data_IF_112839620656
#
_entry.id   IF_112839620656
#
_cell.length_a   1.000
_cell.length_b   1.000
_cell.length_c   1.000
_cell.angle_alpha   90.00
_cell.angle_beta   90.00
_cell.angle_gamma   90.00
#
_symmetry.space_group_name_H-M   'P 1'
#
loop_
_entity.id
_entity.type
_entity.pdbx_description
1 polymer ?
#
# COMPACT_ATOMS: atom_id res chain seq x y z
N UNK A 1 34.06 -1.80 5.52
CA UNK A 1 34.56 -0.78 5.93
C UNK A 1 35.33 -0.90 7.71
N UNK A 2 34.34 -1.56 8.12
CA UNK A 2 35.23 -2.39 9.48
C UNK A 2 36.12 -3.65 9.52
N UNK A 3 35.68 -4.61 8.49
CA UNK A 3 36.73 -5.61 8.02
C UNK A 3 37.82 -5.72 7.28
N UNK A 4 37.17 -4.67 6.67
CA UNK A 4 38.68 -3.89 5.96
C UNK A 4 40.04 -3.61 6.74
N UNK A 5 39.62 -2.97 7.81
CA UNK A 5 40.35 -2.43 9.05
C UNK A 5 41.17 -3.42 9.79
N UNK A 6 41.40 -4.60 10.12
CA UNK A 6 41.26 -5.75 10.88
C UNK A 6 41.34 -5.10 12.53
N UNK A 7 39.76 -4.92 12.81
CA UNK A 7 39.88 -3.94 13.99
C UNK A 7 38.35 -4.85 14.94
N UNK A 8 38.11 -5.81 14.13
CA UNK A 8 37.07 -6.57 14.94
C UNK A 8 38.17 -8.04 15.47
N UNK A 9 37.87 -8.22 16.45
CA UNK A 9 38.29 -9.74 16.81
C UNK A 9 37.48 -10.63 16.63
N UNK A 10 37.88 -12.32 16.60
CA UNK A 10 36.88 -13.03 15.91
C UNK A 10 35.46 -13.38 16.92
N UNK A 11 35.62 -12.32 17.81
CA UNK A 11 34.30 -12.69 18.60
C UNK A 11 33.27 -11.68 18.25
N UNK A 12 33.72 -10.36 17.91
CA UNK A 12 32.64 -9.50 17.34
C UNK A 12 32.32 -9.71 15.83
N UNK A 13 32.78 -10.17 15.15
CA UNK A 13 32.75 -10.65 13.72
C UNK A 13 31.61 -12.07 14.20
N UNK A 14 31.80 -12.86 15.51
CA UNK A 14 30.57 -14.00 15.45
C UNK A 14 29.33 -13.16 16.06
N UNK A 15 29.49 -12.40 17.03
CA UNK A 15 28.48 -11.50 17.58
C UNK A 15 27.18 -11.22 15.99
N UNK A 16 28.04 -10.07 15.51
CA UNK A 16 27.41 -9.37 14.08
C UNK A 16 26.92 -10.54 13.50
N UNK A 17 27.19 -11.32 13.09
CA UNK A 17 27.13 -12.85 12.02
C UNK A 17 25.96 -13.44 12.98
N UNK A 18 25.77 -13.69 14.13
CA UNK A 18 25.00 -14.27 14.89
C UNK A 18 23.32 -13.09 15.00
N UNK A 19 23.91 -11.96 15.34
CA UNK A 19 22.95 -10.72 15.30
C UNK A 19 22.07 -10.81 14.00
N UNK A 20 22.79 -10.91 12.65
CA UNK A 20 22.04 -10.67 11.61
C UNK A 20 21.29 -12.17 10.83
N UNK A 21 22.09 -13.15 11.60
CA UNK A 21 21.13 -14.26 11.41
C UNK A 21 20.13 -14.65 12.16
N UNK A 22 19.98 -13.86 13.55
CA UNK A 22 18.84 -13.74 14.33
C UNK A 22 18.00 -13.22 13.97
N UNK A 23 17.83 -11.83 13.22
CA UNK A 23 17.15 -10.94 12.66
C UNK A 23 16.74 -11.70 11.42
N UNK A 24 17.46 -12.55 10.70
CA UNK A 24 17.34 -13.23 9.18
C UNK A 24 15.76 -14.19 9.67
N UNK A 25 16.45 -14.89 10.79
CA UNK A 25 15.35 -15.80 11.28
C UNK A 25 14.18 -15.13 11.76
N UNK A 26 14.06 -14.43 12.53
CA UNK A 26 12.85 -13.50 13.03
C UNK A 26 12.53 -13.20 11.93
N UNK A 27 12.82 -12.65 10.52
CA UNK A 27 11.92 -12.12 9.90
C UNK A 27 11.51 -13.30 8.59
N UNK A 28 12.01 -14.11 8.92
CA UNK A 28 11.51 -16.05 8.09
C UNK A 28 10.59 -16.68 9.15
N UNK A 29 10.94 -16.60 10.06
CA UNK A 29 9.91 -17.77 10.88
C UNK A 29 8.58 -16.67 11.86
N UNK A 30 8.85 -15.21 11.81
CA UNK A 30 7.50 -14.37 12.37
C UNK A 30 7.10 -13.67 11.05
N UNK A 31 6.06 -13.19 11.14
CA UNK A 31 5.25 -12.45 10.38
C UNK A 31 5.89 -11.21 10.16
N UNK A 32 6.52 -10.38 10.89
CA UNK A 32 6.32 -8.84 11.54
C UNK A 32 6.89 -8.20 10.13
N UNK A 33 7.58 -8.64 9.23
CA UNK A 33 7.99 -8.07 8.14
C UNK A 33 6.51 -8.25 6.83
N UNK A 34 5.65 -8.43 6.99
CA UNK A 34 4.42 -8.91 6.48
C UNK A 34 3.07 -8.35 6.63
N UNK A 35 2.24 -7.43 5.90
CA UNK A 35 1.74 -7.18 5.79
C UNK A 35 1.21 -5.19 6.02
N UNK A 36 0.65 -4.37 5.00
CA UNK A 36 0.99 -3.29 4.73
C UNK A 36 0.06 -2.88 6.08
N UNK A 37 0.29 -1.65 6.85
CA UNK A 37 0.34 -0.64 7.78
C UNK A 37 -0.30 0.96 7.16
N UNK A 38 0.34 1.45 6.46
CA UNK A 38 -0.67 2.65 5.95
C UNK A 38 -1.42 2.35 5.08
N UNK A 39 -2.40 3.08 5.18
CA UNK A 39 -3.75 3.33 4.22
C UNK A 39 -3.41 3.11 3.06
N UNK A 40 -2.18 4.04 2.90
CA UNK A 40 -1.87 4.11 0.76
C UNK A 40 -1.16 2.70 0.44
N UNK A 41 -0.28 1.77 1.71
CA UNK A 41 0.34 0.65 1.04
C UNK A 41 -0.94 -0.36 1.05
N UNK A 42 -2.09 -0.63 1.44
CA UNK A 42 -2.91 -1.45 2.17
C UNK A 42 -3.53 -1.18 0.77
N UNK A 43 -4.04 -0.14 0.02
CA UNK A 43 -4.75 0.22 -0.98
C UNK A 43 -3.99 -0.64 -2.35
N UNK A 44 -2.89 -0.82 -2.23
CA UNK A 44 -2.12 -1.07 -3.49
C UNK A 44 -1.73 -2.34 -2.71
N UNK A 45 -1.82 -3.17 -2.11
CA UNK A 45 -1.83 -4.78 -1.50
C UNK A 45 -3.30 -4.90 -2.51
N UNK A 46 -4.21 -4.32 -2.03
CA UNK A 46 -5.76 -4.71 -2.42
C UNK A 46 -5.88 -4.41 -4.10
N UNK A 47 -5.38 -3.19 -4.59
CA UNK A 47 -5.55 -3.01 -5.80
C UNK A 47 -4.51 -4.13 -6.60
N UNK A 48 -3.00 -5.02 -6.15
CA UNK A 48 -2.50 -5.55 -7.03
C UNK A 48 -3.76 -7.22 -6.70
N UNK A 49 -4.23 -7.59 -5.78
CA UNK A 49 -5.71 -8.99 -5.90
C UNK A 49 -5.97 -8.46 -6.26
N UNK A 50 -6.93 -7.59 -6.64
CA UNK A 50 -8.26 -7.53 -7.26
C UNK A 50 -8.28 -7.92 -8.65
N UNK A 51 -6.69 -6.91 -9.10
CA UNK A 51 -6.59 -6.38 -10.78
C UNK A 51 -5.76 -7.51 -11.05
N UNK A 52 -4.96 -8.66 -10.18
CA UNK A 52 -3.91 -9.56 -10.81
C UNK A 52 -2.71 -8.96 -11.43
N UNK A 53 -2.14 -7.92 -10.10
CA UNK A 53 -1.36 -7.11 -10.47
C UNK A 53 -1.51 -5.66 -11.16
N UNK A 54 -0.33 -4.55 -11.01
CA UNK A 54 -0.37 -3.54 -11.60
C UNK A 54 0.28 -3.31 -12.48
N UNK A 55 1.15 -3.95 -13.41
CA UNK A 55 1.70 -3.86 -14.49
C UNK A 55 0.79 -3.59 -15.90
N UNK A 56 1.18 -1.92 -16.25
CA UNK A 56 0.18 -2.23 -17.61
C UNK A 56 -1.53 -0.76 -17.05
N UNK A 57 -2.10 -1.64 -15.77
CA UNK A 57 -3.03 -0.37 -15.26
C UNK A 57 -2.89 0.76 -15.25
N UNK A 58 -4.01 1.16 -15.57
CA UNK A 58 -4.46 3.05 -15.48
C UNK A 58 -5.19 2.90 -14.48
N UNK A 59 -4.27 4.06 -13.66
CA UNK A 59 -5.02 4.62 -12.50
C UNK A 59 -5.69 6.19 -12.56
N UNK A 60 -6.51 6.76 -11.67
CA UNK A 60 -7.19 7.88 -12.14
C UNK A 60 -7.19 8.65 -10.76
N UNK A 61 -6.69 9.85 -10.16
CA UNK A 61 -7.00 10.64 -9.44
C UNK A 61 -7.93 11.92 -9.36
N UNK A 62 -8.66 11.80 -8.73
CA UNK A 62 -10.14 12.92 -8.52
C UNK A 62 -9.78 13.75 -7.24
N UNK A 63 -9.09 14.89 -7.30
CA UNK A 63 -9.02 15.84 -6.58
C UNK A 63 -7.40 15.92 -6.08
N UNK A 64 -6.78 16.40 -5.21
CA UNK A 64 -5.29 16.15 -4.46
C UNK A 64 -5.04 16.15 -3.17
N UNK A 65 -6.06 15.41 -2.53
CA UNK A 65 -5.23 15.01 -0.78
C UNK A 65 -3.95 14.36 -1.17
N UNK A 66 -3.30 14.39 -0.10
CA UNK A 66 -2.06 13.93 0.62
C UNK A 66 -2.20 12.31 0.59
N UNK A 67 -2.71 12.19 1.09
CA UNK A 67 -3.13 10.63 1.32
C UNK A 67 -3.22 10.00 -0.09
N UNK A 68 -4.16 10.61 -1.35
CA UNK A 68 -4.51 9.93 -2.45
C UNK A 68 -2.85 10.42 -3.40
N UNK A 69 -2.16 11.23 -3.10
CA UNK A 69 -1.03 11.42 -3.98
C UNK A 69 0.12 9.93 -3.28
N UNK A 70 -0.09 9.98 -1.76
CA UNK A 70 0.83 8.89 -1.73
C UNK A 70 0.51 7.67 -2.26
N UNK A 71 -0.86 7.41 -1.97
CA UNK A 71 -1.36 5.89 -3.19
C UNK A 71 -1.33 5.64 -3.96
N UNK A 72 -1.20 6.88 -5.10
CA UNK A 72 -0.78 6.89 -6.86
C UNK A 72 1.02 6.89 -6.58
N UNK A 73 1.81 7.51 -5.46
CA UNK A 73 3.21 6.77 -5.90
C UNK A 73 3.60 5.73 -5.39
N UNK A 74 2.98 5.15 -4.39
CA UNK A 74 2.82 3.39 -4.18
C UNK A 74 2.43 2.94 -5.77
N UNK A 75 1.24 3.24 -5.97
CA UNK A 75 0.90 2.46 -7.11
C UNK A 75 1.97 2.23 -8.36
N UNK A 76 2.36 3.69 -8.75
CA UNK A 76 3.29 3.76 -9.38
C UNK A 76 4.44 2.70 -9.30
N UNK A 77 4.91 2.76 -8.23
CA UNK A 77 6.71 2.19 -7.86
C UNK A 77 5.90 0.74 -8.12
N UNK A 78 4.82 0.15 -8.13
CA UNK A 78 4.35 -1.46 -8.17
C UNK A 78 3.64 -1.50 -9.96
N UNK A 79 4.16 -0.83 -10.64
CA UNK A 79 4.26 -0.69 -12.24
C UNK A 79 3.14 -0.38 -12.97
N UNK A 80 2.11 0.34 -12.19
CA UNK A 80 1.10 1.27 -12.62
C UNK A 80 1.14 2.04 -13.80
N UNK A 81 1.53 1.71 -15.07
CA UNK A 81 2.08 3.12 -16.00
C UNK A 81 1.09 4.05 -16.35
N UNK A 82 0.26 4.37 -16.57
CA UNK A 82 -0.42 5.36 -16.89
C UNK A 82 -1.63 5.89 -16.36
N UNK A 83 -1.20 7.27 -15.69
CA UNK A 83 -1.78 8.37 -14.72
C UNK A 83 -2.65 9.49 -15.20
N UNK A 84 -4.08 9.25 -14.59
CA UNK A 84 -4.84 10.48 -15.53
C UNK A 84 -5.18 11.46 -13.95
N UNK A 85 -5.16 12.87 -14.20
CA UNK A 85 -5.12 13.31 -12.63
C UNK A 85 -6.35 13.93 -13.14
N UNK A 86 -7.50 14.21 -12.56
CA UNK A 86 -8.49 15.50 -12.51
C UNK A 86 -8.63 16.28 -11.08
N UNK A 87 -8.98 17.36 -11.24
CA UNK A 87 -9.32 18.73 -10.44
C UNK A 87 -10.24 19.58 -10.46
N UNK A 88 -11.00 20.02 -10.19
CA UNK A 88 -12.26 21.16 -10.05
C UNK A 88 -10.86 22.04 -10.55
N UNK A 89 -9.92 22.35 -9.91
CA UNK A 89 -9.03 23.68 -10.43
C UNK A 89 -8.00 22.87 -11.61
N UNK A 90 -8.48 22.84 -12.88
CA UNK A 90 -7.46 22.29 -13.96
C UNK A 90 -5.84 22.33 -13.68
N UNK A 91 -5.60 23.74 -13.27
CA UNK A 91 -4.22 23.97 -12.78
C UNK A 91 -3.41 23.20 -11.70
N UNK A 92 -4.36 22.47 -10.77
CA UNK A 92 -4.03 21.45 -9.77
C UNK A 92 -3.52 20.29 -10.55
N UNK A 93 -4.86 19.82 -11.57
CA UNK A 93 -4.49 18.37 -12.35
C UNK A 93 -3.49 18.67 -12.88
N UNK A 94 -2.76 19.48 -14.08
CA UNK A 94 -1.85 19.93 -14.30
C UNK A 94 -0.40 19.46 -13.83
N UNK A 95 -0.28 20.33 -12.47
CA UNK A 95 0.82 20.42 -11.30
C UNK A 95 0.71 18.98 -11.00
N UNK A 96 -0.36 17.84 -10.79
CA UNK A 96 -0.05 17.20 -10.00
C UNK A 96 0.62 15.95 -10.99
N UNK A 97 -0.38 15.85 -12.15
CA UNK A 97 -0.09 15.35 -13.69
C UNK A 97 1.63 15.09 -13.82
N UNK A 98 2.20 16.38 -14.21
CA UNK A 98 3.68 16.82 -14.22
C UNK A 98 4.70 16.01 -12.93
N UNK A 99 4.06 15.72 -11.92
CA UNK A 99 4.52 14.69 -10.92
C UNK A 99 4.74 13.58 -10.86
N UNK A 100 3.72 13.13 -11.58
CA UNK A 100 3.45 11.84 -12.17
C UNK A 100 3.55 11.04 -13.50
N UNK A 101 4.39 11.80 -14.30
CA UNK A 101 4.22 12.13 -15.86
C UNK A 101 2.85 11.43 -16.26
N UNK A 102 1.77 11.97 -15.54
CA UNK A 102 0.28 11.48 -16.26
C UNK A 102 -0.22 12.53 -16.89
N UNK A 103 -1.36 12.71 -17.36
CA UNK A 103 -2.49 13.41 -18.18
C UNK A 103 -3.31 13.71 -17.42
N UNK A 104 -3.22 15.53 -17.12
CA UNK A 104 -4.45 16.06 -16.73
C UNK A 104 -5.32 16.15 -17.74
N UNK A 105 -6.63 15.67 -17.11
CA UNK A 105 -7.92 16.21 -17.43
C UNK A 105 -8.83 16.79 -16.90
N UNK A 106 -9.70 17.66 -17.96
CA UNK A 106 -10.23 18.10 -17.65
C UNK A 106 -11.88 17.65 -16.03
N UNK A 107 -12.24 18.12 -15.13
CA UNK A 107 -13.08 17.66 -13.97
C UNK A 107 -14.20 17.12 -15.07
N UNK A 108 -14.87 17.99 -16.03
CA UNK A 108 -16.33 17.34 -16.33
C UNK A 108 -16.19 16.19 -17.26
N UNK A 109 -14.95 16.12 -18.03
CA UNK A 109 -14.70 14.97 -18.62
C UNK A 109 -14.43 13.68 -18.38
N UNK A 110 -14.15 13.29 -16.65
CA UNK A 110 -13.43 12.42 -16.01
C UNK A 110 -14.34 10.89 -16.50
N UNK A 111 -16.02 11.10 -16.03
CA UNK A 111 -16.63 10.13 -16.52
C UNK A 111 -16.75 9.46 -18.27
N UNK A 112 -15.78 9.83 -19.01
CA UNK A 112 -15.76 9.75 -20.30
C UNK A 112 -14.52 8.59 -20.46
N UNK A 113 -13.79 9.18 -19.07
CA UNK A 113 -11.95 8.48 -19.54
C UNK A 113 -12.45 7.82 -18.66
N UNK A 114 -13.12 7.49 -17.33
CA UNK A 114 -13.62 6.27 -16.23
C UNK A 114 -13.45 4.37 -17.16
N UNK A 115 -13.80 4.66 -18.25
CA UNK A 115 -13.87 3.63 -19.14
C UNK A 115 -12.66 2.61 -19.36
N UNK A 116 -11.77 3.63 -19.12
CA UNK A 116 -10.26 3.40 -19.51
C UNK A 116 -9.08 3.04 -18.31
N UNK A 117 -10.16 3.20 -17.21
CA UNK A 117 -9.12 3.13 -15.86
C UNK A 117 -9.58 2.07 -15.19
N UNK A 118 -8.55 1.39 -14.45
CA UNK A 118 -8.88 0.38 -13.62
C UNK A 118 -8.90 0.40 -12.46
N UNK A 119 -8.03 2.03 -11.89
CA UNK A 119 -8.58 2.32 -10.55
C UNK A 119 -8.57 3.38 -10.37
N UNK A 120 -9.62 3.82 -9.59
CA UNK A 120 -10.08 5.55 -9.22
C UNK A 120 -9.40 5.34 -7.71
N UNK A 121 -8.74 6.55 -7.54
CA UNK A 121 -8.55 7.25 -6.15
C UNK A 121 -9.29 8.41 -6.05
N UNK A 122 -10.11 8.74 -4.98
CA UNK A 122 -10.83 10.04 -5.15
C UNK A 122 -10.31 10.42 -3.88
N UNK A 123 -10.27 11.57 -3.71
CA UNK A 123 -9.83 12.66 -2.19
C UNK A 123 -10.17 13.79 -2.83
N UNK A 124 -11.40 14.05 -2.35
CA UNK A 124 -12.05 15.45 -2.94
C UNK A 124 -12.57 16.37 -1.21
N UNK A 125 -12.88 17.44 -2.00
CA UNK A 125 -14.01 17.99 -0.70
C UNK A 125 -15.05 18.59 -1.06
N UNK A 126 -15.57 17.54 -1.71
CA UNK A 126 -17.30 17.92 -2.04
C UNK A 126 -17.72 17.47 -0.92
N UNK A 127 -19.05 18.16 -0.90
CA UNK A 127 -19.69 18.03 0.43
C UNK A 127 -21.15 17.10 -0.13
N UNK A 128 -20.77 16.56 -1.30
CA UNK A 128 -21.55 15.69 -1.97
C UNK A 128 -20.70 14.49 -2.76
N UNK A 129 -21.62 13.33 -3.23
CA UNK A 129 -21.32 12.59 -3.95
C UNK A 129 -20.93 12.81 -5.17
N UNK A 130 -19.88 12.57 -5.93
CA UNK A 130 -19.18 13.43 -7.13
C UNK A 130 -19.87 12.93 -8.84
N UNK A 131 -20.08 11.58 -8.45
CA UNK A 131 -20.63 10.30 -8.89
C UNK A 131 -21.78 9.53 -8.30
N UNK A 132 -22.68 9.24 -8.97
CA UNK A 132 -24.04 8.38 -8.89
C UNK A 132 -23.66 6.84 -9.33
N UNK A 133 -25.06 5.64 -8.82
CA UNK A 133 -24.73 4.29 -8.91
C UNK A 133 -25.20 4.33 -11.08
N UNK A 134 -26.33 5.14 -11.61
CA UNK A 134 -26.49 5.18 -13.15
C UNK A 134 -25.27 5.59 -13.53
N UNK A 135 -24.20 6.14 -13.49
CA UNK A 135 -23.26 6.36 -14.31
C UNK A 135 -22.34 5.67 -13.95
N UNK A 136 -21.88 5.12 -13.25
CA UNK A 136 -21.03 3.96 -12.55
C UNK A 136 -21.91 2.72 -13.80
N UNK A 137 -22.65 2.06 -13.55
CA UNK A 137 -23.26 1.33 -14.61
C UNK A 137 -23.04 1.43 -16.10
N UNK A 138 -23.16 2.85 -16.37
CA UNK A 138 -23.11 3.12 -17.93
C UNK A 138 -21.80 3.06 -18.17
N UNK A 139 -20.74 3.31 -17.12
CA UNK A 139 -19.03 2.74 -17.65
C UNK A 139 -18.45 1.25 -17.50
N UNK A 140 -19.75 0.34 -16.70
CA UNK A 140 -19.58 -0.48 -16.83
C UNK A 140 -19.71 -1.73 -17.86
N UNK A 141 -20.91 -0.75 -18.31
CA UNK A 141 -21.45 -1.58 -19.41
C UNK A 141 -20.47 -1.61 -20.86
N UNK A 142 -19.53 -0.62 -20.85
CA UNK A 142 -18.68 -0.06 -21.83
C UNK A 142 -17.41 -1.00 -21.42
N UNK A 143 -16.83 -1.71 -20.29
CA UNK A 143 -15.89 -2.29 -19.85
C UNK A 143 -15.47 -3.48 -19.87
N UNK A 144 -16.68 -4.50 -20.80
CA UNK A 144 -16.44 -5.61 -21.23
C UNK A 144 -15.98 -6.81 -19.72
N UNK A 145 -16.24 -6.38 -18.86
CA UNK A 145 -16.43 -7.25 -17.81
C UNK A 145 -14.89 -7.00 -17.13
N UNK A 146 -14.15 -5.86 -17.45
CA UNK A 146 -13.21 -5.79 -16.46
C UNK A 146 -13.66 -4.91 -14.98
N UNK A 147 -12.60 -5.13 -13.99
CA UNK A 147 -13.04 -4.62 -12.84
C UNK A 147 -12.65 -3.64 -12.54
N UNK A 148 -13.61 -2.69 -11.66
CA UNK A 148 -13.17 -1.38 -11.62
C UNK A 148 -12.79 -1.22 -10.18
N UNK A 149 -11.93 -0.48 -9.66
CA UNK A 149 -11.38 -0.29 -8.50
C UNK A 149 -11.46 0.74 -7.84
N UNK A 150 -12.20 1.37 -6.81
CA UNK A 150 -12.05 2.86 -6.09
C UNK A 150 -11.41 2.49 -4.86
N UNK A 151 -11.09 3.38 -4.48
CA UNK A 151 -10.65 4.09 -3.56
C UNK A 151 -10.73 5.41 -2.59
N UNK A 152 -11.50 5.54 -2.26
CA UNK A 152 -12.57 6.33 -1.67
C UNK A 152 -11.73 7.36 -0.29
N UNK A 153 -11.00 8.44 -0.18
CA UNK A 153 -10.16 8.57 0.47
C UNK A 153 -11.19 10.16 1.33
N UNK A 154 -11.95 10.39 0.85
CA UNK A 154 -12.59 11.66 1.16
C UNK A 154 -13.64 11.65 2.35
N UNK A 155 -13.31 12.12 2.63
CA UNK A 155 -14.64 12.96 4.36
C UNK A 155 -15.32 14.08 3.76
N UNK A 156 -16.31 14.58 3.98
CA UNK A 156 -17.23 13.38 3.60
C UNK A 156 -17.34 12.25 1.96
N UNK A 157 -17.80 11.73 2.21
CA UNK A 157 -17.23 10.18 1.00
C UNK A 157 -17.98 11.43 -0.24
N UNK A 158 -16.92 10.91 -1.18
CA UNK A 158 -16.79 10.86 -2.99
C UNK A 158 -17.88 10.25 -3.73
N UNK A 159 -17.94 8.77 -2.88
CA UNK A 159 -18.69 7.75 -3.98
C UNK A 159 -19.49 7.30 -2.91
N UNK A 160 -21.27 7.25 -3.51
CA UNK A 160 -21.90 6.86 -2.99
C UNK A 160 -21.89 4.76 -2.59
N UNK A 161 -22.45 4.53 -1.95
CA UNK A 161 -21.60 3.35 -1.27
C UNK A 161 -22.50 2.02 -1.68
N UNK A 162 -23.92 2.60 -2.73
CA UNK A 162 -24.66 1.62 -3.52
C UNK A 162 -24.03 1.24 -4.90
N UNK A 163 -22.60 1.72 -5.02
CA UNK A 163 -21.81 1.51 -6.08
C UNK A 163 -21.39 0.34 -5.90
N UNK A 164 -21.08 -0.64 -4.72
CA UNK A 164 -20.99 -2.06 -4.05
C UNK A 164 -21.21 -3.20 -5.13
N UNK A 165 -22.86 -2.81 -5.45
CA UNK A 165 -24.00 -3.69 -5.90
C UNK A 165 -23.54 -4.05 -7.41
N UNK A 166 -22.86 -2.99 -7.71
CA UNK A 166 -22.26 -3.07 -9.43
C UNK A 166 -21.79 -4.27 -9.60
N UNK A 167 -22.05 -5.25 -10.47
CA UNK A 167 -21.05 -5.85 -10.46
C UNK A 167 -20.02 -5.94 -11.71
N UNK A 168 -18.74 -6.22 -10.82
CA UNK A 168 -16.92 -6.18 -11.04
C UNK A 168 -16.54 -4.90 -10.34
N UNK A 169 -17.64 -4.00 -10.53
CA UNK A 169 -16.86 -2.97 -9.13
C UNK A 169 -16.51 -3.09 -7.46
N UNK A 170 -15.87 -2.82 -7.52
CA UNK A 170 -14.87 -2.56 -6.02
C UNK A 170 -14.73 -1.30 -5.47
N UNK A 171 -15.36 -1.25 -4.05
CA UNK A 171 -15.01 -0.01 -3.57
C UNK A 171 -14.43 -0.12 -1.70
N UNK A 172 -13.29 0.38 -1.79
CA UNK A 172 -13.11 0.56 -0.56
C UNK A 172 -12.79 1.92 -0.11
N UNK A 173 -13.12 2.35 1.07
CA UNK A 173 -13.24 3.58 1.86
C UNK A 173 -11.83 3.72 2.88
N UNK A 174 -11.41 5.01 3.11
CA UNK A 174 -10.64 5.36 4.22
C UNK A 174 -11.06 4.42 5.48
N UNK A 175 -11.94 4.32 5.84
CA UNK A 175 -12.44 3.27 7.18
C UNK A 175 -12.09 2.08 6.89
N UNK A 176 -12.49 1.34 5.76
CA UNK A 176 -12.77 0.41 5.41
C UNK A 176 -10.63 -0.07 5.10
N UNK A 177 -10.22 0.64 5.26
CA UNK A 177 -8.47 0.85 5.06
C UNK A 177 -8.04 0.63 6.38
N UNK A 178 -8.93 1.49 7.16
CA UNK A 178 -7.92 1.50 8.47
C UNK A 178 -8.14 0.55 9.37
N UNK A 179 -9.36 -0.26 9.22
CA UNK A 179 -9.67 -1.66 9.66
C UNK A 179 -9.09 -2.53 9.54
N UNK A 180 -8.44 -2.63 7.84
CA UNK A 180 -7.25 -3.36 7.62
C UNK A 180 -5.72 -3.20 8.09
N UNK A 181 -5.73 -1.86 8.62
CA UNK A 181 -4.23 -1.35 8.96
C UNK A 181 -4.31 -1.86 10.13
N UNK A 182 -5.39 -1.63 11.26
CA UNK A 182 -5.17 -1.68 12.20
C UNK A 182 -5.16 -3.59 12.84
N UNK A 183 -6.26 -4.01 11.89
CA UNK A 183 -5.47 -5.58 12.02
C UNK A 183 -4.47 -6.04 12.25
N UNK A 184 -3.53 -5.24 11.02
CA UNK A 184 -2.50 -5.63 10.73
C UNK A 184 -1.33 -5.24 11.66
N UNK A 185 -1.59 -3.90 12.43
CA UNK A 185 -0.78 -3.74 13.10
C UNK A 185 -1.07 -5.26 14.87
N UNK A 186 -2.85 -5.11 14.63
CA UNK A 186 -2.68 -6.20 16.09
C UNK A 186 -1.93 -7.21 15.64
N UNK A 187 -1.93 -7.94 14.65
CA UNK A 187 -1.00 -9.14 14.09
C UNK A 187 0.55 -8.96 14.03
N UNK A 188 0.92 -8.05 13.81
CA UNK A 188 2.75 -7.47 14.09
C UNK A 188 2.75 -7.77 15.37
N UNK A 189 2.32 -7.16 16.26
CA UNK A 189 2.38 -6.66 18.12
C UNK A 189 2.75 -8.34 18.15
N UNK A 190 1.32 -8.87 17.71
CA UNK A 190 1.29 -10.79 18.21
C UNK A 190 2.48 -11.30 18.13
N UNK A 191 3.03 -10.99 16.54
CA UNK A 191 4.29 -11.82 16.10
C UNK A 191 5.50 -10.95 16.58
N UNK A 192 5.64 -9.52 17.50
CA UNK A 192 6.71 -9.24 17.86
C UNK A 192 7.11 -10.26 19.41
N UNK A 193 6.04 -10.64 19.96
CA UNK A 193 5.94 -10.94 21.21
C UNK A 193 6.47 -12.14 21.11
N UNK A 194 6.11 -12.77 19.85
CA UNK A 194 6.83 -14.28 19.74
C UNK A 194 8.55 -14.30 19.80
N UNK A 195 8.44 -13.49 18.75
CA UNK A 195 9.78 -12.90 18.20
C UNK A 195 10.75 -12.72 19.89
N UNK A 196 10.42 -11.94 20.53
CA UNK A 196 10.85 -11.59 21.92
C UNK A 196 11.44 -13.19 22.46
N UNK A 197 10.18 -14.04 22.54
CA UNK A 197 10.00 -15.06 23.14
C UNK A 197 11.86 -15.97 22.57
N UNK A 198 11.74 -15.92 21.30
CA UNK A 198 12.44 -16.65 20.34
C UNK A 198 14.02 -15.78 20.75
N UNK A 199 14.03 -14.57 20.62
CA UNK A 199 14.88 -14.33 21.01
C UNK A 199 15.72 -14.14 22.72
N UNK A 200 15.08 -14.50 23.01
CA UNK A 200 15.37 -14.49 25.09
C UNK A 200 15.67 -16.19 24.96
N UNK A 201 15.43 -17.39 24.40
CA UNK A 201 15.25 -18.43 23.86
C UNK A 201 16.98 -18.64 23.36
N UNK A 202 17.78 -17.59 22.34
CA UNK A 202 18.33 -17.42 21.51
C UNK A 202 19.44 -17.05 22.62
N UNK A 203 19.57 -16.14 23.26
CA UNK A 203 20.20 -15.53 24.55
C UNK A 203 20.62 -16.36 25.51
N UNK A 204 19.86 -17.53 26.31
CA UNK A 204 19.97 -18.20 26.82
C UNK A 204 21.06 -19.14 26.50
N UNK A 205 20.90 -19.44 25.05
CA UNK A 205 21.50 -20.74 24.16
C UNK A 205 22.81 -19.84 24.20
N UNK A 206 23.30 -18.30 24.25
CA UNK A 206 24.50 -18.47 24.03
C UNK A 206 24.86 -17.76 24.89
N UNK A 207 24.54 -17.38 26.21
CA UNK A 207 24.93 -17.50 27.49
C UNK A 207 25.52 -19.53 27.96
N UNK A 208 24.71 -20.07 27.40
CA UNK A 208 25.77 -21.58 27.45
C UNK A 208 26.73 -22.28 26.60
N UNK A 209 26.63 -21.20 25.24
CA UNK A 209 27.73 -21.80 24.37
C UNK A 209 29.18 -20.84 24.98
N UNK A 210 28.92 -19.43 25.56
CA UNK A 210 29.87 -18.64 25.91
C UNK A 210 30.39 -19.23 27.82
N UNK A 211 29.65 -19.93 28.51
CA UNK A 211 30.24 -20.74 29.57
C UNK A 211 30.75 -22.08 29.14
N UNK A 212 30.67 -22.90 28.12
CA UNK A 212 31.30 -23.74 27.65
C UNK A 212 31.84 -23.40 26.96
N UNK A 213 32.82 -22.46 26.35
CA UNK A 213 33.76 -22.13 25.67
C UNK A 213 34.68 -21.23 26.33
N UNK A 214 34.93 -20.76 27.81
CA UNK A 214 35.52 -19.90 28.77
C UNK A 214 35.97 -21.46 29.68
N UNK A 215 35.83 -22.42 29.10
CA UNK A 215 36.68 -23.49 29.71
C UNK A 215 37.86 -24.16 28.90
N UNK A 216 38.66 -23.83 28.01
CA UNK A 216 39.48 -23.85 26.96
C UNK A 216 40.22 -22.72 27.20
#
# INVERSE_FOLDING_TARGET
LAQQHHTVGPILHQLFSHAFSVIKSIKTKTGIGRGAVSVSSIAVDLAEDILDGLAGKTAMIIGAGKTSKLTLKHLVSHGCSTILVTNRSFEQAQRLAEEFSGKAIRFDDFLCEMQFVDIIISSTSAPHHIINAQQVIEVMNKRNNRPLLFIDLAVPRDIPEEIREIDGVFLYTIDDLNIVAENNLAKRRAEVLKAEGLIEQHMVGLDKFFMVNKLH
#
